data_IF_057830103434
#
_entry.id   IF_057830103434
#
_cell.length_a   1.000
_cell.length_b   1.000
_cell.length_c   1.000
_cell.angle_alpha   90.00
_cell.angle_beta   90.00
_cell.angle_gamma   90.00
#
_symmetry.space_group_name_H-M   'P 1'
#
loop_
_entity.id
_entity.type
_entity.pdbx_description
1 polymer ?
#
# COMPACT_ATOMS: atom_id res chain seq x y z
N UNK A 1 8.13 2.03 22.89
CA UNK A 1 9.02 2.43 21.35
C UNK A 1 8.23 2.12 20.01
N UNK A 2 7.58 3.12 19.16
CA UNK A 2 6.98 2.27 17.63
C UNK A 2 7.57 1.46 16.90
N UNK A 3 7.18 0.14 16.63
CA UNK A 3 7.80 -0.80 16.05
C UNK A 3 7.69 -0.81 14.57
N UNK A 4 8.62 -0.62 13.56
CA UNK A 4 8.80 -0.89 12.23
C UNK A 4 8.89 -1.75 12.02
N UNK A 5 7.87 -2.73 11.15
CA UNK A 5 7.31 -4.10 10.51
C UNK A 5 8.15 -4.47 8.95
N UNK A 6 8.85 -5.74 8.82
CA UNK A 6 9.33 -6.46 7.46
C UNK A 6 8.09 -5.48 6.53
N UNK A 7 8.07 -5.11 5.42
CA UNK A 7 7.10 -5.29 4.82
C UNK A 7 6.70 -6.61 3.94
N UNK A 8 7.08 -7.58 4.12
CA UNK A 8 6.50 -8.52 3.74
C UNK A 8 5.68 -9.14 5.01
N UNK A 9 5.91 -9.52 6.40
CA UNK A 9 4.96 -9.37 7.27
C UNK A 9 3.80 -9.04 6.83
N UNK A 10 3.55 -7.31 6.58
CA UNK A 10 2.48 -6.61 6.15
C UNK A 10 1.94 -7.25 4.86
N UNK A 11 2.41 -7.35 4.04
CA UNK A 11 2.02 -8.16 3.21
C UNK A 11 0.88 -9.30 3.32
N UNK A 12 1.81 -10.50 4.30
CA UNK A 12 0.92 -11.77 4.75
C UNK A 12 -0.29 -11.11 5.59
N UNK A 13 -0.21 -10.39 6.70
CA UNK A 13 -1.34 -9.95 6.80
C UNK A 13 -2.17 -9.69 6.22
N UNK A 14 -2.32 -8.74 4.57
CA UNK A 14 -3.07 -7.89 3.94
C UNK A 14 -3.63 -8.88 3.25
N UNK A 15 -3.05 -10.31 2.85
CA UNK A 15 -3.61 -10.84 2.01
C UNK A 15 -4.13 -12.13 2.91
N UNK A 16 -4.49 -12.28 4.29
CA UNK A 16 -4.94 -13.55 5.21
C UNK A 16 -5.98 -12.82 5.31
N UNK A 17 -6.04 -11.66 5.88
CA UNK A 17 -6.63 -10.73 6.06
C UNK A 17 -8.09 -10.49 5.13
N UNK A 18 -7.61 -9.83 3.92
CA UNK A 18 -8.74 -9.94 3.02
C UNK A 18 -9.69 -10.91 2.54
N UNK A 19 -9.14 -12.07 2.39
CA UNK A 19 -10.13 -13.04 2.36
C UNK A 19 -10.35 -13.88 3.68
N UNK A 20 -10.05 -13.41 4.77
CA UNK A 20 -11.05 -14.31 5.93
C UNK A 20 -12.45 -13.51 6.11
N UNK A 21 -12.61 -11.89 5.76
CA UNK A 21 -13.73 -11.94 5.71
C UNK A 21 -14.80 -11.84 4.45
N UNK A 22 -14.41 -12.50 3.40
CA UNK A 22 -14.75 -12.49 2.11
C UNK A 22 -13.59 -13.54 0.90
N UNK A 23 -14.03 -15.12 0.92
CA UNK A 23 -12.88 -15.36 -0.08
C UNK A 23 -13.15 -15.10 -1.54
N UNK A 24 -14.46 -14.09 -1.97
CA UNK A 24 -14.59 -13.81 -2.97
C UNK A 24 -14.13 -12.30 -3.70
N UNK A 25 -12.98 -11.79 -2.72
CA UNK A 25 -12.29 -10.79 -2.58
C UNK A 25 -11.04 -10.89 -3.42
N UNK A 26 -11.26 -10.29 -4.97
CA UNK A 26 -10.06 -10.47 -5.73
C UNK A 26 -9.23 -9.34 -5.46
N UNK A 27 -8.03 -10.19 -4.63
CA UNK A 27 -7.02 -9.76 -4.41
C UNK A 27 -5.94 -9.27 -5.52
N UNK A 28 -5.86 -8.69 -6.34
CA UNK A 28 -5.10 -8.99 -7.44
C UNK A 28 -3.61 -7.91 -7.34
N UNK A 29 -2.39 -8.27 -7.77
CA UNK A 29 -1.07 -7.76 -7.60
C UNK A 29 -1.09 -6.57 -8.08
N UNK A 30 -2.19 -5.75 -8.40
CA UNK A 30 -1.98 -4.57 -8.80
C UNK A 30 -2.50 -3.97 -7.32
N UNK A 31 -3.63 -4.39 -6.87
CA UNK A 31 -4.39 -4.04 -5.87
C UNK A 31 -3.60 -3.76 -4.50
N UNK A 32 -2.58 -5.29 -4.66
CA UNK A 32 -1.91 -5.46 -3.07
C UNK A 32 -0.86 -3.91 -3.37
N UNK A 33 -0.37 -3.75 -4.54
CA UNK A 33 0.53 -2.79 -4.52
C UNK A 33 0.14 -1.15 -3.79
N UNK A 34 -1.36 -0.88 -4.45
CA UNK A 34 -1.57 0.26 -4.06
C UNK A 34 -2.16 0.23 -2.63
N UNK A 35 -2.60 -1.04 -2.18
CA UNK A 35 -3.26 -0.96 -0.79
C UNK A 35 -1.96 -0.98 0.57
N UNK A 36 -0.66 -1.33 0.00
CA UNK A 36 0.44 -1.09 0.96
C UNK A 36 0.86 0.20 0.73
N UNK A 37 0.52 0.48 -0.48
CA UNK A 37 1.10 2.28 -0.46
C UNK A 37 -0.02 3.15 0.13
N UNK A 38 -1.04 2.84 0.32
CA UNK A 38 -1.95 3.60 1.58
C UNK A 38 -1.82 3.20 3.16
N UNK A 39 -1.28 2.10 3.23
CA UNK A 39 -0.68 1.69 4.69
C UNK A 39 0.33 3.23 4.99
N UNK A 40 1.54 2.53 4.24
CA UNK A 40 2.62 3.34 4.51
C UNK A 40 2.56 4.91 4.57
N UNK A 41 1.49 5.66 3.27
CA UNK A 41 1.24 6.70 2.42
C UNK A 41 0.25 7.26 4.30
N UNK A 42 -0.98 6.50 4.73
CA UNK A 42 -1.42 7.34 6.39
C UNK A 42 -0.94 6.82 7.27
N UNK A 43 0.45 6.25 7.64
CA UNK A 43 0.78 5.49 8.09
C UNK A 43 1.69 7.04 8.64
N UNK A 44 2.35 7.65 7.23
CA UNK A 44 2.89 8.48 7.38
C UNK A 44 2.82 10.29 8.07
N UNK A 45 0.97 10.46 7.59
CA UNK A 45 0.32 11.64 7.29
C UNK A 45 -0.38 11.05 8.73
N UNK A 46 -0.83 10.39 9.22
CA UNK A 46 -1.75 10.22 10.91
C UNK A 46 -0.60 10.16 11.95
N UNK A 47 0.21 9.34 11.62
CA UNK A 47 1.06 8.64 13.14
C UNK A 47 2.63 9.37 12.84
N UNK A 48 2.79 10.05 11.62
CA UNK A 48 3.91 10.63 11.42
C UNK A 48 5.39 9.45 11.21
N UNK A 49 5.15 8.71 11.08
CA UNK A 49 6.09 7.44 11.12
C UNK A 49 5.65 6.36 9.93
N UNK A 50 7.07 5.85 9.46
CA UNK A 50 6.81 4.49 7.87
C UNK A 50 6.08 3.87 9.12
N UNK A 51 5.27 2.75 8.47
CA UNK A 51 4.59 1.74 9.14
C UNK A 51 5.22 0.58 8.90
N UNK A 52 5.90 0.54 8.11
CA UNK A 52 7.82 -0.64 7.64
C UNK A 52 8.14 -0.36 6.74
N UNK A 53 9.47 -1.19 6.45
CA UNK A 53 10.91 -0.90 5.60
C UNK A 53 10.59 -0.96 4.03
N UNK A 54 11.22 -0.22 3.41
CA UNK A 54 11.04 0.24 1.72
C UNK A 54 10.47 1.21 1.13
N UNK A 55 10.66 2.00 0.26
CA UNK A 55 10.61 2.91 -0.48
C UNK A 55 9.66 2.72 -1.59
N UNK A 56 8.28 3.95 -1.89
CA UNK A 56 7.43 3.09 -3.19
C UNK A 56 8.27 3.84 -4.39
N UNK A 57 8.07 3.81 -5.38
CA UNK A 57 8.44 4.32 -6.86
C UNK A 57 7.46 4.67 -7.98
N UNK A 58 7.51 5.60 -8.52
CA UNK A 58 6.27 6.33 -9.27
C UNK A 58 6.21 5.49 -10.60
N UNK A 59 5.61 4.15 -10.65
CA UNK A 59 5.71 3.66 -11.93
C UNK A 59 4.30 4.09 -12.88
N UNK A 60 4.33 3.86 -13.78
CA UNK A 60 3.46 4.51 -14.88
C UNK A 60 1.46 3.44 -14.00
N UNK A 61 1.58 2.64 -13.47
CA UNK A 61 0.30 1.78 -12.47
C UNK A 61 0.28 2.01 -11.25
N UNK A 62 0.56 3.61 -11.30
CA UNK A 62 0.78 4.33 -9.78
C UNK A 62 2.11 3.57 -8.64
N UNK A 63 1.83 3.96 -7.66
CA UNK A 63 3.54 3.68 -6.64
C UNK A 63 3.47 2.10 -6.29
N UNK A 64 4.84 1.76 -6.71
CA UNK A 64 5.62 0.04 -6.64
C UNK A 64 6.21 0.16 -5.78
N UNK A 65 6.40 -0.66 -4.54
CA UNK A 65 7.40 -1.21 -3.84
C UNK A 65 8.65 -2.17 -4.38
N UNK A 66 9.46 -2.27 -4.48
CA UNK A 66 10.52 -2.89 -5.43
C UNK A 66 10.39 -4.33 -4.70
N UNK A 67 10.64 -4.04 -3.10
CA UNK A 67 10.24 -5.38 -2.51
C UNK A 67 9.03 -6.21 -2.53
N UNK A 68 8.15 -5.98 -2.74
CA UNK A 68 6.73 -6.43 -3.16
C UNK A 68 7.08 -6.90 -4.02
N UNK A 69 7.40 -6.04 -5.59
CA UNK A 69 7.30 -6.32 -7.11
C UNK A 69 8.14 -7.37 -7.30
N UNK A 70 9.92 -8.06 -6.38
CA UNK A 70 11.00 -8.79 -6.21
C UNK A 70 9.87 -9.96 -5.72
N UNK A 71 9.22 -10.19 -5.02
CA UNK A 71 8.58 -11.01 -3.74
C UNK A 71 7.52 -11.64 -5.29
N UNK A 72 7.09 -11.40 -5.72
CA UNK A 72 5.63 -11.72 -7.36
C UNK A 72 6.30 -11.87 -8.70
N UNK A 73 7.49 -11.34 -8.94
CA UNK A 73 7.59 -10.95 -10.54
C UNK A 73 7.75 -12.18 -10.99
N UNK A 74 8.20 -13.44 -10.48
CA UNK A 74 8.26 -14.70 -10.77
C UNK A 74 7.54 -15.70 -11.17
N UNK A 75 5.86 -15.26 -10.22
CA UNK A 75 5.26 -16.04 -10.37
C UNK A 75 3.96 -15.42 -10.74
N UNK A 76 3.80 -13.98 -10.86
CA UNK A 76 2.75 -13.47 -10.77
C UNK A 76 3.05 -12.26 -12.17
N UNK A 77 2.01 -11.78 -12.52
CA UNK A 77 1.51 -10.09 -13.60
C UNK A 77 0.49 -9.98 -12.53
N UNK A 78 1.11 -8.22 -13.25
CA UNK A 78 0.01 -7.27 -13.02
C UNK A 78 -1.36 -7.51 -12.00
N UNK A 79 -1.98 -8.47 -13.39
CA UNK A 79 -3.30 -8.25 -12.88
C UNK A 79 -3.98 -10.24 -11.95
N UNK A 80 -2.72 -10.84 -11.70
CA UNK A 80 -2.77 -11.94 -11.44
C UNK A 80 -3.15 -11.93 -9.90
N UNK A 81 -4.14 -12.79 -9.62
CA UNK A 81 -4.58 -12.76 -8.11
C UNK A 81 -3.62 -13.64 -7.01
N UNK A 82 -3.47 -12.81 -6.10
CA UNK A 82 -3.00 -13.11 -4.99
C UNK A 82 -4.11 -14.08 -4.08
N UNK A 83 -3.58 -14.83 -3.39
CA UNK A 83 -4.38 -15.61 -2.47
C UNK A 83 -3.91 -16.39 -0.93
N UNK A 84 -4.41 -16.95 -0.32
CA UNK A 84 -3.58 -17.05 0.96
C UNK A 84 -2.83 -18.74 0.55
N UNK A 85 -2.35 -19.16 -0.41
CA UNK A 85 -1.26 -19.85 -0.55
C UNK A 85 0.37 -18.99 -1.34
N UNK A 86 -0.18 -17.60 -1.19
CA UNK A 86 1.19 -16.99 -1.34
C UNK A 86 1.38 -16.18 -0.22
N UNK A 87 1.14 -16.57 1.04
CA UNK A 87 1.33 -16.10 2.18
C UNK A 87 2.67 -17.46 2.48
N UNK A 88 3.83 -16.15 3.01
CA UNK A 88 4.77 -17.02 3.68
C UNK A 88 4.68 -17.07 5.28
N UNK A 89 4.23 -16.36 6.88
CA UNK A 89 3.84 -16.86 7.70
C UNK A 89 2.41 -16.73 7.97
N UNK A 90 2.00 -17.95 8.17
CA UNK A 90 0.68 -17.85 8.33
C UNK A 90 0.40 -17.81 9.39
N UNK A 91 0.63 -17.51 10.41
CA UNK A 91 0.98 -17.16 11.74
C UNK A 91 1.07 -15.25 12.06
N UNK A 92 1.09 -14.35 11.06
CA UNK A 92 1.62 -13.38 10.76
C UNK A 92 0.83 -12.35 11.96
N UNK A 93 -0.36 -12.79 12.17
CA UNK A 93 -1.57 -12.39 13.03
C UNK A 93 -0.97 -12.09 14.51
N UNK A 94 -0.31 -13.48 15.02
CA UNK A 94 0.59 -12.97 16.42
C UNK A 94 1.44 -12.69 16.15
N UNK A 95 2.51 -11.48 15.50
CA UNK A 95 3.22 -11.20 15.17
C UNK A 95 3.34 -9.43 15.20
N UNK A 96 1.55 -8.85 14.80
CA UNK A 96 1.20 -7.55 14.81
C UNK A 96 1.00 -7.51 16.05
N UNK A 97 1.24 -5.97 16.41
CA UNK A 97 0.64 -5.54 17.53
C UNK A 97 -0.94 -4.92 17.32
N UNK A 98 -1.83 -5.58 18.60
CA UNK A 98 -3.21 -4.80 18.17
C UNK A 98 -3.36 -3.44 17.99
N UNK A 99 -2.46 -2.75 18.69
CA UNK A 99 -3.13 -1.50 17.72
C UNK A 99 -2.68 -1.22 16.13
N UNK A 100 -1.31 -1.35 16.05
CA UNK A 100 -0.94 -1.67 14.39
C UNK A 100 -1.73 -2.45 13.34
N UNK A 101 -2.26 -3.51 14.04
CA UNK A 101 -3.34 -4.58 13.25
C UNK A 101 -4.89 -3.84 13.09
N UNK A 102 -5.57 -2.67 14.24
CA UNK A 102 -6.40 -1.92 14.40
C UNK A 102 -6.03 -0.95 12.90
N UNK A 103 -4.66 -0.46 13.09
CA UNK A 103 -4.36 0.53 11.70
C UNK A 103 -4.53 -0.11 10.18
N UNK A 104 -4.15 -1.27 10.28
CA UNK A 104 -3.94 -1.89 8.83
C UNK A 104 -5.57 -2.27 8.41
N UNK A 105 -6.62 -2.41 9.78
CA UNK A 105 -7.88 -3.27 9.29
C UNK A 105 -8.31 -1.74 8.79
N UNK A 106 -8.11 -0.36 9.45
CA UNK A 106 -8.65 1.01 9.01
C UNK A 106 -8.54 1.52 7.62
N UNK A 107 -7.46 0.81 7.17
CA UNK A 107 -7.13 1.33 5.86
C UNK A 107 -7.72 0.23 4.84
N UNK A 108 -7.58 -1.05 5.28
CA UNK A 108 -8.84 -2.30 4.69
C UNK A 108 -10.32 -1.88 4.10
N UNK A 109 -10.73 -1.25 5.54
CA UNK A 109 -12.11 -0.72 5.41
C UNK A 109 -12.39 0.72 4.60
N UNK A 110 -11.18 1.20 4.12
CA UNK A 110 -11.60 2.35 3.52
C UNK A 110 -11.37 2.06 2.07
N UNK A 111 -10.54 1.13 1.48
CA UNK A 111 -9.78 1.08 0.24
C UNK A 111 -10.16 -0.59 -0.51
N UNK A 112 -10.39 -1.69 0.48
CA UNK A 112 -10.44 -2.96 -0.22
C UNK A 112 -12.05 -2.78 -1.15
N UNK A 113 -12.98 -1.61 -1.08
CA UNK A 113 -13.94 -1.86 -1.64
C UNK A 113 -13.51 -1.08 -3.39
N UNK A 114 -12.52 -0.74 -3.20
CA UNK A 114 -11.95 -0.35 -4.90
C UNK A 114 -11.51 -1.31 -5.43
N UNK A 115 -11.64 -1.61 -6.84
CA UNK A 115 -10.85 -2.13 -7.56
C UNK A 115 -9.47 -1.70 -7.77
N UNK A 116 -8.42 -2.96 -8.41
CA UNK A 116 -6.91 -2.18 -8.47
C UNK A 116 -6.81 -0.86 -9.45
N UNK A 117 -7.59 -1.25 -10.31
CA UNK A 117 -7.63 -0.14 -11.57
C UNK A 117 -7.84 1.48 -11.08
N UNK A 118 -9.19 1.40 -9.99
CA UNK A 118 -9.49 2.65 -9.32
C UNK A 118 -8.82 3.20 -8.30
N UNK A 119 -7.96 2.44 -7.14
CA UNK A 119 -7.01 2.32 -6.90
C UNK A 119 -5.83 3.24 -7.60
N UNK A 120 -5.59 2.70 -8.60
CA UNK A 120 -4.45 3.20 -9.64
C UNK A 120 -4.70 4.58 -9.96
N UNK A 121 -5.98 4.92 -10.34
CA UNK A 121 -6.49 6.35 -10.75
C UNK A 121 -6.62 6.91 -9.83
N UNK A 122 -6.71 6.67 -8.53
CA UNK A 122 -6.73 7.69 -7.09
C UNK A 122 -5.31 7.97 -6.92
N UNK A 123 -4.64 7.10 -6.90
CA UNK A 123 -2.58 7.77 -6.75
C UNK A 123 -2.50 8.49 -8.08
N UNK A 124 -2.93 8.55 -9.38
CA UNK A 124 -2.91 9.02 -10.17
C UNK A 124 -2.97 10.64 -9.89
N UNK A 125 -4.06 10.58 -8.88
CA UNK A 125 -4.90 11.89 -9.21
C UNK A 125 -3.62 12.81 -7.69
N UNK A 126 -3.46 12.25 -7.25
CA UNK A 126 -2.94 12.43 -5.75
C UNK A 126 -0.95 12.83 -5.60
N UNK A 127 -1.11 14.15 -5.22
CA UNK A 127 0.16 14.78 -5.26
C UNK A 127 1.95 13.75 -5.28
N UNK A 128 1.37 12.94 -4.49
CA UNK A 128 3.17 12.40 -3.91
C UNK A 128 3.41 11.81 -5.42
N UNK A 129 2.44 10.88 -6.20
CA UNK A 129 2.92 10.37 -7.31
C UNK A 129 3.33 11.31 -8.09
N UNK A 130 2.32 12.30 -8.48
CA UNK A 130 2.60 13.52 -9.65
C UNK A 130 4.07 13.89 -9.65
N UNK A 131 3.79 14.18 -8.33
CA UNK A 131 5.41 14.98 -7.66
C UNK A 131 6.62 14.58 -8.53
N UNK A 132 6.20 13.36 -7.93
CA UNK A 132 7.78 11.84 -8.57
C UNK A 132 7.81 11.93 -9.86
N UNK A 133 7.00 12.26 -10.58
CA UNK A 133 6.82 11.77 -11.98
C UNK A 133 7.02 13.44 -12.93
N UNK A 134 7.27 14.26 -12.02
CA UNK A 134 7.50 15.81 -13.00
C UNK A 134 9.02 15.37 -13.88
N UNK A 135 8.29 15.57 -15.21
CA UNK A 135 9.26 15.86 -16.14
C UNK A 135 9.34 14.54 -16.92
N UNK A 136 8.87 13.33 -16.38
CA UNK A 136 8.01 12.55 -16.96
C UNK A 136 6.42 12.13 -18.14
N UNK A 137 6.57 11.58 -19.45
CA UNK A 137 5.63 11.62 -19.80
C UNK A 137 4.68 10.23 -19.02
N UNK A 138 2.85 10.39 -19.25
CA UNK A 138 2.10 9.26 -18.49
C UNK A 138 2.73 7.84 -18.72
N UNK A 139 3.03 7.61 -20.36
CA UNK A 139 3.51 6.10 -20.54
C UNK A 139 4.73 6.00 -20.14
N UNK A 140 5.80 6.95 -19.95
CA UNK A 140 7.00 7.12 -19.51
C UNK A 140 7.33 6.24 -18.50
N UNK A 141 8.49 4.96 -18.18
CA UNK A 141 8.87 4.41 -17.37
C UNK A 141 9.57 5.47 -16.64
N UNK A 142 8.96 5.18 -15.17
CA UNK A 142 9.92 6.15 -13.93
C UNK A 142 9.91 4.99 -12.98
N UNK A 143 11.59 5.64 -12.58
CA UNK A 143 11.62 4.24 -11.17
C UNK A 143 12.16 5.34 -9.99
N UNK A 144 11.47 7.00 -10.23
CA UNK A 144 11.81 7.83 -9.07
C UNK A 144 11.06 7.41 -7.79
N UNK A 145 11.61 7.59 -6.68
CA UNK A 145 11.01 7.24 -5.11
C UNK A 145 9.94 8.41 -5.20
N UNK A 146 9.04 7.86 -4.23
CA UNK A 146 7.80 9.06 -4.53
C UNK A 146 8.57 9.69 -2.73
N UNK A 147 8.53 10.64 -2.46
CA UNK A 147 8.68 11.48 -1.15
C UNK A 147 7.89 11.23 0.19
N UNK A 148 8.68 10.40 1.08
CA UNK A 148 7.99 10.20 2.09
C UNK A 148 7.95 11.63 2.92
N UNK A 149 8.43 12.50 2.57
CA UNK A 149 8.38 13.96 3.50
C UNK A 149 6.52 14.54 2.66
N UNK A 150 6.81 14.41 1.27
CA UNK A 150 5.32 14.80 0.29
C UNK A 150 4.37 13.86 0.70
N UNK A 151 4.62 12.75 0.93
CA UNK A 151 3.29 11.77 1.88
C UNK A 151 2.71 12.28 3.13
N UNK A 152 3.51 12.57 3.71
CA UNK A 152 3.74 13.05 5.24
C UNK A 152 2.63 14.15 4.63
N UNK A 153 3.00 15.11 4.36
CA UNK A 153 2.57 16.60 4.41
C UNK A 153 1.13 16.23 3.83
N UNK A 154 1.35 15.47 2.95
CA UNK A 154 -0.17 15.42 1.82
C UNK A 154 -0.90 14.79 2.56
N UNK A 155 -1.07 13.26 3.50
CA UNK A 155 -1.79 12.70 3.48
C UNK A 155 -2.17 13.43 5.21
N UNK A 156 -1.28 13.95 5.65
CA UNK A 156 -1.56 14.66 6.80
C UNK A 156 -2.85 15.64 6.87
N UNK A 157 -2.19 16.82 6.38
CA UNK A 157 -3.39 17.29 5.38
C UNK A 157 -4.83 17.15 5.28
N UNK A 158 -4.48 16.19 4.21
CA UNK A 158 -6.09 15.04 4.09
C UNK A 158 -6.88 14.66 5.34
N UNK A 159 -6.01 14.05 6.15
CA UNK A 159 -6.38 13.95 7.63
C UNK A 159 -7.15 14.80 8.12
N UNK A 160 -6.17 16.19 8.17
CA UNK A 160 -7.20 16.91 8.94
C UNK A 160 -8.19 17.89 8.48
N UNK A 161 -8.10 17.67 7.22
CA UNK A 161 -9.36 18.21 6.58
C UNK A 161 -10.85 17.47 7.10
N UNK A 162 -10.60 16.10 7.00
CA UNK A 162 -11.44 14.60 7.31
C UNK A 162 -12.15 15.03 8.57
N UNK A 163 -11.12 14.87 9.58
CA UNK A 163 -11.59 15.46 11.39
C UNK A 163 -11.95 16.22 11.47
N UNK A 164 -11.89 17.98 10.85
CA UNK A 164 -12.33 19.27 11.13
C UNK A 164 -13.36 19.19 10.21
N UNK A 165 -14.54 18.35 9.81
CA UNK A 165 -15.79 18.76 9.31
C UNK A 165 -16.67 18.31 10.39
#
# INVERSE_FOLDING_TARGET
>A
MSTVYDINDIVDYVILRAYQEDDNNLLINLKLQKIMYYIQAWSLGIRKRVFFNGKFQAWIHGPVSISIYERFKDTKTLYSIINTTDVYNKSVFDSIKKEDSDFIDFILENYMCFSGVELENMTHSELPWQEARIGFKPTERCAKEISEETMKSFYGKKWENLINR
#
